data_IF_987154942477
#
_entry.id   IF_987154942477
#
_cell.length_a   1.000
_cell.length_b   1.000
_cell.length_c   1.000
_cell.angle_alpha   90.00
_cell.angle_beta   90.00
_cell.angle_gamma   90.00
#
_symmetry.space_group_name_H-M   'P 1'
#
loop_
_entity.id
_entity.type
_entity.pdbx_description
1 polymer ?
#
# COMPACT_ATOMS: atom_id res chain seq x y z
N UNK A 1 42.61 -12.22 5.77
CA UNK A 1 42.87 -12.21 4.17
C UNK A 1 41.48 -12.94 3.76
N UNK A 2 41.43 -13.77 3.73
CA UNK A 2 40.20 -14.63 3.23
C UNK A 2 39.08 -14.67 3.59
N UNK A 3 39.15 -14.24 5.16
CA UNK A 3 37.90 -14.16 5.94
C UNK A 3 36.79 -13.18 5.43
N UNK A 4 37.94 -11.36 5.28
CA UNK A 4 36.89 -10.48 4.75
C UNK A 4 36.75 -10.21 3.00
N UNK A 5 37.08 -11.39 2.32
CA UNK A 5 36.42 -11.14 1.14
C UNK A 5 35.81 -12.63 1.02
N UNK A 6 35.30 -13.52 1.81
CA UNK A 6 33.89 -13.92 1.79
C UNK A 6 33.24 -13.78 2.12
N UNK A 7 32.79 -12.17 3.36
CA UNK A 7 32.33 -11.89 3.80
C UNK A 7 31.27 -10.50 2.47
N UNK A 8 32.30 -9.74 1.99
CA UNK A 8 32.40 -9.01 0.73
C UNK A 8 31.42 -9.80 -0.24
N UNK A 9 32.26 -11.34 -0.78
CA UNK A 9 31.18 -11.78 -1.71
C UNK A 9 30.01 -12.60 -1.11
N UNK A 10 29.79 -12.56 0.22
CA UNK A 10 28.45 -13.02 0.60
C UNK A 10 27.22 -11.88 1.01
N UNK A 11 28.12 -11.04 1.17
CA UNK A 11 26.89 -9.78 0.93
C UNK A 11 26.78 -9.76 -0.54
N UNK A 12 27.54 -9.34 -1.20
CA UNK A 12 27.16 -8.92 -3.11
C UNK A 12 26.55 -9.93 -3.60
N UNK A 13 26.35 -11.51 -2.82
CA UNK A 13 25.18 -12.21 -3.34
C UNK A 13 24.23 -11.84 -3.01
N UNK A 14 23.95 -11.86 -1.96
CA UNK A 14 22.45 -11.45 -1.06
C UNK A 14 21.97 -10.21 -1.39
N UNK A 15 22.76 -9.33 -1.95
CA UNK A 15 22.09 -7.63 -2.83
C UNK A 15 21.86 -8.28 -3.86
N UNK A 16 22.51 -8.82 -4.89
CA UNK A 16 22.31 -9.51 -6.18
C UNK A 16 21.42 -10.38 -6.11
N UNK A 17 20.27 -11.19 -5.44
CA UNK A 17 19.98 -12.05 -5.32
C UNK A 17 18.64 -11.11 -5.02
N UNK A 18 19.11 -10.08 -4.24
CA UNK A 18 17.49 -9.41 -3.49
C UNK A 18 17.40 -8.50 -4.41
N UNK A 19 17.76 -8.17 -5.61
CA UNK A 19 17.79 -7.08 -6.77
C UNK A 19 17.11 -7.51 -8.10
N UNK A 20 16.77 -9.17 -7.94
CA UNK A 20 16.75 -9.78 -8.95
C UNK A 20 15.78 -10.97 -8.82
N UNK A 21 15.42 -11.29 -7.60
CA UNK A 21 14.83 -12.59 -7.36
C UNK A 21 13.24 -12.58 -7.28
N UNK A 22 12.54 -11.32 -7.09
CA UNK A 22 11.73 -11.35 -6.21
C UNK A 22 10.41 -11.04 -7.32
N UNK A 23 10.80 -10.49 -8.11
CA UNK A 23 9.61 -9.61 -9.56
C UNK A 23 8.69 -10.50 -10.48
N UNK A 24 9.69 -11.55 -10.73
CA UNK A 24 9.38 -12.10 -11.98
C UNK A 24 8.07 -13.55 -11.83
N UNK A 25 7.72 -14.04 -10.45
CA UNK A 25 7.33 -15.32 -10.29
C UNK A 25 5.91 -15.03 -10.55
N UNK A 26 5.03 -13.60 -10.21
CA UNK A 26 3.88 -13.32 -9.65
C UNK A 26 3.06 -12.75 -10.81
N UNK A 27 4.08 -12.24 -11.78
CA UNK A 27 3.76 -11.18 -12.33
C UNK A 27 2.82 -12.03 -14.33
N UNK A 28 3.19 -13.39 -13.78
CA UNK A 28 3.00 -14.35 -15.01
C UNK A 28 1.32 -15.02 -14.65
N UNK A 29 0.63 -15.07 -13.56
CA UNK A 29 -0.24 -16.05 -13.67
C UNK A 29 -1.32 -15.54 -13.02
N UNK A 30 -2.50 -15.16 -13.97
CA UNK A 30 -3.72 -14.38 -13.36
C UNK A 30 -4.71 -15.07 -12.70
N UNK A 31 -4.36 -14.30 -11.42
CA UNK A 31 -5.47 -15.29 -10.15
C UNK A 31 -6.79 -14.05 -10.49
N UNK A 32 -8.07 -14.75 -10.44
CA UNK A 32 -9.36 -13.98 -10.28
C UNK A 32 -9.30 -14.47 -8.81
N UNK A 33 -9.38 -13.48 -8.06
CA UNK A 33 -9.91 -13.63 -6.31
C UNK A 33 -11.07 -13.01 -6.08
N UNK A 34 -12.07 -13.54 -5.96
CA UNK A 34 -13.39 -12.71 -5.76
C UNK A 34 -13.51 -12.92 -3.49
N UNK A 35 -13.27 -11.74 -3.21
CA UNK A 35 -13.27 -11.88 -1.72
C UNK A 35 -14.82 -11.59 -1.19
N UNK A 36 -15.37 -12.65 -0.14
CA UNK A 36 -16.55 -12.52 0.25
C UNK A 36 -16.24 -10.80 1.30
N UNK A 37 -17.70 -10.18 1.48
CA UNK A 37 -17.68 -9.53 2.42
C UNK A 37 -17.89 -9.95 3.61
N UNK A 38 -16.70 -10.22 4.39
CA UNK A 38 -17.37 -10.62 5.77
C UNK A 38 -17.47 -9.33 6.47
N UNK A 39 -19.44 -9.95 7.19
CA UNK A 39 -20.02 -8.69 8.09
C UNK A 39 -19.70 -7.98 8.88
N UNK A 40 -18.03 -8.39 9.54
CA UNK A 40 -17.24 -7.03 10.99
C UNK A 40 -16.67 -6.47 9.81
N UNK A 41 -16.56 -6.04 8.85
CA UNK A 41 -16.02 -4.47 7.82
C UNK A 41 -16.73 -3.46 7.71
N UNK A 42 -18.10 -3.72 8.32
CA UNK A 42 -19.04 -2.36 8.05
C UNK A 42 -18.75 -1.54 9.23
N UNK A 43 -17.83 -0.53 9.17
CA UNK A 43 -18.03 1.11 9.96
C UNK A 43 -19.61 0.98 10.75
N UNK A 44 -20.01 1.33 12.11
CA UNK A 44 -20.99 1.66 12.98
C UNK A 44 -20.73 3.05 13.39
N UNK A 45 -19.47 3.79 13.11
CA UNK A 45 -19.20 5.16 13.35
C UNK A 45 -19.61 6.01 12.37
N UNK A 46 -18.67 5.61 10.91
CA UNK A 46 -18.74 6.54 10.08
C UNK A 46 -19.78 5.24 9.15
N UNK A 47 -20.67 6.01 8.25
CA UNK A 47 -20.66 5.33 6.65
C UNK A 47 -20.58 5.72 5.68
N UNK A 48 -20.24 4.51 4.41
CA UNK A 48 -19.41 5.26 3.48
C UNK A 48 -20.63 5.20 2.34
N UNK A 49 -21.23 6.48 1.70
CA UNK A 49 -22.42 6.42 0.67
C UNK A 49 -21.90 7.06 -0.65
N UNK A 50 -23.01 6.59 -1.31
CA UNK A 50 -23.02 7.65 -2.74
C UNK A 50 -21.44 7.22 -3.34
N UNK A 51 -21.21 6.07 -3.29
CA UNK A 51 -19.72 6.08 -4.11
C UNK A 51 -20.42 5.93 -5.81
N UNK A 52 -19.56 6.78 -6.41
CA UNK A 52 -19.46 6.81 -7.95
C UNK A 52 -18.07 6.54 -8.07
N UNK A 53 -17.33 5.56 -9.71
CA UNK A 53 -16.28 5.10 -9.68
C UNK A 53 -16.74 6.19 -11.80
N UNK A 54 -15.27 6.64 -11.68
CA UNK A 54 -15.62 7.40 -13.06
C UNK A 54 -15.58 6.33 -14.25
N UNK A 55 -15.20 4.74 -13.92
CA UNK A 55 -14.89 3.93 -15.18
C UNK A 55 -15.02 2.23 -14.09
N UNK A 56 -15.13 2.03 -14.99
CA UNK A 56 -15.30 0.01 -14.47
C UNK A 56 -14.34 -0.67 -15.55
N UNK A 57 -13.96 -0.12 -16.57
CA UNK A 57 -13.08 -0.67 -17.42
C UNK A 57 -11.86 0.28 -17.58
N UNK A 58 -10.45 0.04 -17.56
CA UNK A 58 -9.55 0.32 -17.60
C UNK A 58 -7.84 0.18 -18.29
N UNK A 59 -7.10 0.86 -18.52
CA UNK A 59 -5.88 0.54 -19.41
C UNK A 59 -5.22 0.68 -18.23
N UNK A 60 -3.73 -0.32 -17.85
CA UNK A 60 -2.94 -0.05 -17.23
C UNK A 60 -1.82 1.66 -17.50
N UNK A 61 -1.88 2.11 -16.61
CA UNK A 61 -1.83 3.69 -16.51
C UNK A 61 -2.29 4.23 -16.56
N UNK A 62 -3.68 4.27 -16.54
CA UNK A 62 -5.23 4.74 -16.52
C UNK A 62 -5.47 5.18 -15.21
N UNK A 63 -5.99 6.21 -14.82
CA UNK A 63 -6.81 6.48 -13.21
C UNK A 63 -8.02 6.13 -12.70
N UNK A 64 -8.41 5.56 -12.36
CA UNK A 64 -9.66 5.16 -11.19
C UNK A 64 -9.29 6.26 -10.53
N UNK A 65 -11.08 7.08 -10.38
CA UNK A 65 -11.16 7.78 -9.16
C UNK A 65 -12.63 7.15 -8.74
N UNK A 66 -12.34 7.38 -7.30
CA UNK A 66 -13.79 6.95 -6.84
C UNK A 66 -13.88 8.05 -6.19
N UNK A 67 -15.61 8.60 -5.55
CA UNK A 67 -16.04 9.61 -5.01
C UNK A 67 -17.37 9.19 -4.12
N UNK A 68 -17.51 9.90 -2.77
CA UNK A 68 -18.46 9.48 -2.37
C UNK A 68 -18.66 10.60 -1.22
N UNK A 69 -19.36 9.98 0.12
CA UNK A 69 -19.82 10.77 1.25
C UNK A 69 -19.38 9.98 2.28
N UNK A 70 -18.54 10.63 3.16
CA UNK A 70 -18.38 9.89 4.80
C UNK A 70 -19.48 10.38 5.79
N UNK A 71 -20.17 9.74 6.43
CA UNK A 71 -21.40 10.24 6.97
C UNK A 71 -21.23 9.79 8.67
N UNK A 72 -21.03 10.97 9.63
CA UNK A 72 -20.68 10.55 11.10
C UNK A 72 -21.52 10.19 11.76
N UNK A 73 -21.75 9.02 11.96
CA UNK A 73 -22.45 8.78 13.54
C UNK A 73 -22.55 9.20 15.16
N UNK A 74 -21.42 9.87 14.94
CA UNK A 74 -21.32 10.47 16.12
C UNK A 74 -20.90 11.64 16.88
N UNK A 75 -20.93 11.74 17.82
CA UNK A 75 -20.68 13.70 18.15
C UNK A 75 -19.49 13.88 18.13
N UNK A 76 -18.83 12.91 18.68
CA UNK A 76 -16.95 13.30 18.26
C UNK A 76 -16.29 13.17 17.29
N UNK A 77 -15.46 14.36 17.16
CA UNK A 77 -14.74 14.06 15.89
C UNK A 77 -13.81 12.79 15.91
N UNK A 78 -13.92 12.37 15.03
CA UNK A 78 -12.78 11.13 14.31
C UNK A 78 -11.71 11.70 13.58
N UNK A 79 -10.48 10.67 13.70
CA UNK A 79 -9.67 10.86 12.62
C UNK A 79 -9.23 9.63 11.86
N UNK A 80 -9.05 9.40 10.95
CA UNK A 80 -8.92 8.34 10.11
C UNK A 80 -8.11 8.55 8.84
N UNK A 81 -7.87 7.85 8.12
CA UNK A 81 -7.48 7.55 6.61
C UNK A 81 -8.23 6.85 6.12
N UNK A 82 -8.43 7.32 4.49
CA UNK A 82 -8.87 6.55 3.05
C UNK A 82 -8.08 6.01 1.96
N UNK A 83 -8.10 4.24 1.87
CA UNK A 83 -7.11 4.31 0.77
C UNK A 83 -8.20 3.48 -0.31
N UNK A 84 -7.97 2.70 -1.35
CA UNK A 84 -8.60 1.49 -2.32
C UNK A 84 -8.05 0.38 -1.46
N UNK A 85 -8.92 -0.28 -1.56
CA UNK A 85 -8.70 -1.85 -1.41
C UNK A 85 -9.17 -2.77 -2.06
N UNK A 86 -8.38 -3.58 -2.94
CA UNK A 86 -8.78 -4.65 -3.74
C UNK A 86 -8.09 -6.15 -3.06
N UNK A 87 -8.66 -7.06 -3.06
CA UNK A 87 -8.01 -8.58 -2.54
C UNK A 87 -6.47 -8.41 -3.56
N UNK A 88 -5.48 -8.77 -3.25
CA UNK A 88 -4.69 -9.33 -3.97
C UNK A 88 -3.01 -10.53 -3.22
N UNK A 89 -3.12 -11.16 -3.72
CA UNK A 89 -1.89 -11.78 -3.53
C UNK A 89 -0.98 -11.59 -3.14
N UNK A 90 -0.85 -10.37 -3.66
CA UNK A 90 0.57 -9.04 -3.82
C UNK A 90 0.11 -7.77 -3.16
N UNK A 91 0.49 -7.72 -1.72
CA UNK A 91 -0.09 -6.30 -1.44
C UNK A 91 0.32 -5.15 -1.46
N UNK A 92 0.81 -4.67 -2.90
CA UNK A 92 1.72 -3.52 -3.40
C UNK A 92 1.45 -2.74 -4.39
N UNK A 93 1.59 -3.44 -5.59
CA UNK A 93 2.03 -2.77 -6.70
C UNK A 93 0.70 -3.12 -7.87
N UNK A 94 -0.62 -2.50 -7.55
CA UNK A 94 -1.64 -3.06 -8.47
C UNK A 94 -2.51 -1.48 -8.79
N UNK A 95 -2.29 -0.47 -7.49
CA UNK A 95 -3.04 0.77 -7.50
C UNK A 95 -1.86 1.72 -6.79
N UNK A 96 -1.40 3.16 -7.63
CA UNK A 96 -0.71 3.97 -7.10
C UNK A 96 -1.32 5.17 -6.92
N UNK A 97 -1.53 5.37 -5.69
CA UNK A 97 -2.15 6.54 -4.92
C UNK A 97 -1.71 8.11 -5.44
N UNK A 98 -2.53 8.83 -6.37
CA UNK A 98 -2.35 9.75 -6.85
C UNK A 98 -2.85 11.01 -5.88
N UNK A 99 -3.95 10.90 -5.58
CA UNK A 99 -4.74 12.15 -4.78
C UNK A 99 -5.49 11.59 -4.01
N UNK A 100 -6.09 12.25 -3.04
CA UNK A 100 -6.59 12.17 -1.98
C UNK A 100 -7.30 13.51 -1.62
N UNK A 101 -9.13 13.54 -1.32
CA UNK A 101 -9.36 14.40 -0.66
C UNK A 101 -10.14 13.85 0.20
N UNK A 102 -10.33 14.37 1.47
CA UNK A 102 -9.47 15.13 2.30
C UNK A 102 -7.87 15.46 2.10
N UNK A 103 -7.20 15.81 1.63
CA UNK A 103 -5.67 15.72 1.33
C UNK A 103 -5.07 15.20 2.78
N UNK A 104 -4.15 14.63 2.37
CA UNK A 104 -2.60 13.67 3.33
C UNK A 104 -2.94 12.32 4.11
N UNK A 105 -2.27 11.95 4.41
CA UNK A 105 -2.22 10.39 4.73
C UNK A 105 -3.62 10.59 6.06
N UNK A 106 -3.84 11.25 6.77
CA UNK A 106 -5.02 11.61 7.95
C UNK A 106 -5.23 12.59 7.80
N UNK A 107 -6.76 12.25 7.83
CA UNK A 107 -7.49 13.78 8.17
C UNK A 107 -8.61 13.40 9.41
N UNK A 108 -9.14 14.37 9.56
CA UNK A 108 -10.23 14.76 10.82
C UNK A 108 -11.70 14.76 9.89
N UNK A 109 -12.36 13.46 10.63
CA UNK A 109 -13.86 13.72 10.05
C UNK A 109 -14.88 14.70 11.45
N UNK A 110 -15.39 15.37 11.63
CA UNK A 110 -16.66 16.36 12.46
C UNK A 110 -17.61 15.01 12.68
N UNK A 111 -17.77 15.23 14.50
CA UNK A 111 -19.10 14.65 14.64
C UNK A 111 -20.03 15.33 14.06
N UNK A 112 -20.92 14.13 13.82
CA UNK A 112 -22.05 14.26 13.54
C UNK A 112 -22.50 15.03 11.81
N UNK A 113 -21.44 15.11 11.32
CA UNK A 113 -20.87 15.87 9.89
C UNK A 113 -21.27 14.87 8.31
N UNK A 114 -21.49 15.57 8.03
CA UNK A 114 -21.06 14.42 6.48
C UNK A 114 -19.95 15.40 5.44
N UNK A 115 -19.30 14.39 4.89
CA UNK A 115 -18.00 14.83 4.66
C UNK A 115 -17.65 14.05 2.93
N UNK A 116 -17.85 15.32 1.78
CA UNK A 116 -17.32 14.67 1.02
C UNK A 116 -15.71 14.33 0.75
N UNK A 117 -15.58 13.20 -0.41
CA UNK A 117 -14.13 12.32 -0.05
C UNK A 117 -13.95 12.04 -1.78
N UNK A 118 -12.86 11.84 -2.10
CA UNK A 118 -12.35 11.81 -3.40
C UNK A 118 -11.10 11.16 -3.48
N UNK A 119 -10.93 9.93 -4.27
CA UNK A 119 -9.50 8.88 -4.49
C UNK A 119 -9.21 8.39 -5.66
N UNK A 120 -8.01 9.33 -5.88
CA UNK A 120 -7.73 8.53 -7.36
C UNK A 120 -6.12 7.91 -7.05
N UNK A 121 -6.18 6.82 -8.18
CA UNK A 121 -5.38 6.01 -7.91
C UNK A 121 -5.49 5.35 -9.57
N UNK A 122 -3.85 5.66 -9.84
CA UNK A 122 -3.34 4.94 -11.20
C UNK A 122 -3.20 3.10 -11.29
N UNK A 123 -4.03 2.90 -12.19
CA UNK A 123 -4.16 1.06 -12.28
C UNK A 123 -2.58 0.85 -12.77
N UNK A 124 -1.56 -0.54 -12.18
CA UNK A 124 -0.58 -0.69 -12.66
C UNK A 124 -0.45 -1.82 -13.04
N UNK A 125 -1.62 -3.19 -12.57
CA UNK A 125 -1.58 -4.52 -13.72
C UNK A 125 -2.85 -4.76 -13.84
N UNK A 126 -2.86 -5.47 -14.85
CA UNK A 126 -3.73 -5.80 -15.56
C UNK A 126 -4.78 -7.23 -14.44
N UNK A 127 -5.83 -7.00 -14.46
CA UNK A 127 -6.87 -7.67 -14.00
C UNK A 127 -8.23 -6.94 -13.54
N UNK A 128 -8.90 -8.40 -12.96
CA UNK A 128 -10.47 -8.10 -12.28
C UNK A 128 -10.04 -8.21 -10.90
N UNK A 129 -10.38 -6.40 -10.88
CA UNK A 129 -10.55 -6.43 -9.24
C UNK A 129 -12.11 -6.11 -8.38
N UNK A 130 -12.44 -6.72 -7.35
CA UNK A 130 -13.30 -6.21 -6.69
C UNK A 130 -12.36 -4.94 -5.78
N UNK A 131 -13.26 -3.59 -6.23
CA UNK A 131 -12.66 -2.58 -5.58
C UNK A 131 -13.39 -1.69 -4.38
N UNK A 132 -13.28 -1.30 -3.14
CA UNK A 132 -13.49 -0.78 -2.16
C UNK A 132 -12.75 0.47 -1.47
N UNK A 133 -13.96 1.17 -1.55
CA UNK A 133 -12.77 2.54 -0.17
C UNK A 133 -12.68 1.35 0.86
N UNK A 134 -11.85 1.72 1.62
CA UNK A 134 -11.40 1.50 2.84
C UNK A 134 -11.12 2.36 3.66
N UNK A 135 -12.13 2.80 4.47
CA UNK A 135 -11.38 4.19 5.73
C UNK A 135 -11.10 3.34 7.33
N UNK A 136 -10.05 3.22 7.39
CA UNK A 136 -9.50 3.31 8.84
C UNK A 136 -9.89 4.31 9.72
N UNK A 137 -10.50 4.37 10.77
CA UNK A 137 -10.43 5.31 11.81
C UNK A 137 -9.86 4.60 12.91
N UNK A 138 -9.59 5.68 13.45
CA UNK A 138 -8.25 5.79 15.22
C UNK A 138 -8.80 5.13 16.16
N UNK A 139 -8.74 4.22 16.39
CA UNK A 139 -9.08 3.07 17.68
C UNK A 139 -10.08 2.52 17.29
N UNK A 140 -11.01 2.29 16.38
CA UNK A 140 -11.78 1.80 15.70
C UNK A 140 -11.62 0.64 14.61
N UNK A 141 -11.06 0.86 13.75
CA UNK A 141 -10.25 -0.10 13.03
C UNK A 141 -10.60 0.14 11.52
N UNK A 142 -10.71 -0.71 10.76
CA UNK A 142 -10.90 -0.97 9.08
C UNK A 142 -12.62 -0.71 8.99
N UNK A 143 -13.10 0.07 7.85
CA UNK A 143 -14.47 0.34 7.54
C UNK A 143 -13.95 -0.10 6.08
N UNK A 144 -15.58 -0.72 5.36
CA UNK A 144 -15.25 -0.77 3.71
C UNK A 144 -16.48 -0.28 3.13
N UNK A 145 -16.42 0.54 2.03
CA UNK A 145 -17.55 1.18 1.78
C UNK A 145 -18.16 0.01 0.52
N UNK A 146 -18.84 0.34 -0.35
CA UNK A 146 -19.53 -0.57 -1.32
C UNK A 146 -18.56 -1.12 -2.03
N UNK A 147 -18.70 -2.31 -2.75
CA UNK A 147 -17.73 -3.00 -3.65
C UNK A 147 -18.03 -2.76 -5.35
N UNK A 148 -17.00 -2.34 -5.82
CA UNK A 148 -17.33 -2.36 -7.53
C UNK A 148 -16.58 -3.12 -8.28
N UNK A 149 -16.64 -4.05 -9.00
CA UNK A 149 -15.67 -4.74 -10.05
C UNK A 149 -15.26 -3.53 -11.05
N UNK A 150 -14.05 -3.43 -10.84
CA UNK A 150 -12.80 -3.12 -12.12
C UNK A 150 -12.14 -4.03 -12.78
N UNK A 151 -12.50 -3.67 -14.23
CA UNK A 151 -11.35 -4.21 -15.06
C UNK A 151 -10.45 -3.65 -15.68
N UNK A 152 -9.06 -4.32 -15.34
CA UNK A 152 -7.93 -3.44 -16.22
C UNK A 152 -7.03 -4.44 -17.02
N UNK A 153 -6.51 -3.87 -18.15
CA UNK A 153 -6.12 -4.74 -19.52
C UNK A 153 -5.12 -3.83 -19.85
N UNK A 154 -3.71 -4.58 -20.41
CA UNK A 154 -2.33 -4.07 -20.49
C UNK A 154 -1.56 -4.30 -19.45
N UNK A 155 0.01 -3.66 -20.23
CA UNK A 155 1.23 -4.82 -19.65
C UNK A 155 1.62 -3.91 -18.29
N UNK A 156 1.94 -5.20 -17.50
CA UNK A 156 2.18 -4.52 -15.99
C UNK A 156 3.01 -3.04 -16.29
N UNK A 157 3.08 -2.00 -15.22
CA UNK A 157 4.07 -1.21 -14.66
C UNK A 157 4.37 -1.19 -14.08
N UNK A 158 5.61 -1.39 -13.87
CA UNK A 158 6.52 -1.38 -12.55
C UNK A 158 7.07 -0.36 -12.36
N UNK A 159 6.96 -0.14 -10.68
CA UNK A 159 7.44 1.29 -10.12
C UNK A 159 8.83 1.13 -10.27
N UNK A 160 9.56 1.99 -10.63
CA UNK A 160 11.23 1.93 -10.34
C UNK A 160 11.72 1.78 -8.46
N UNK A 161 12.20 1.01 -8.83
CA UNK A 161 13.35 0.69 -7.52
C UNK A 161 14.20 1.72 -6.86
N UNK A 162 13.90 2.91 -5.50
CA UNK A 162 14.56 3.66 -5.29
C UNK A 162 15.63 3.16 -5.06
N UNK A 163 16.60 2.47 -5.95
CA UNK A 163 18.31 2.30 -5.62
C UNK A 163 18.92 3.27 -4.57
N UNK A 164 18.99 4.57 -4.89
CA UNK A 164 19.64 5.79 -3.74
C UNK A 164 19.31 5.23 -2.30
N UNK A 165 18.02 5.23 -2.10
CA UNK A 165 17.29 5.10 -0.66
C UNK A 165 18.02 3.66 0.09
N UNK A 166 17.85 2.33 -0.46
CA UNK A 166 18.57 1.44 -0.34
C UNK A 166 19.79 2.36 0.07
N UNK A 167 20.54 2.56 -1.10
CA UNK A 167 22.31 2.67 -0.64
C UNK A 167 21.95 3.68 0.51
N UNK A 168 21.14 4.69 0.67
CA UNK A 168 21.81 5.47 2.00
C UNK A 168 21.27 4.94 3.43
N UNK A 169 20.48 3.83 3.21
CA UNK A 169 19.83 2.73 4.66
C UNK A 169 21.00 2.00 4.70
N UNK A 170 21.61 1.40 3.69
CA UNK A 170 22.70 0.62 3.49
C UNK A 170 23.92 1.30 3.99
N UNK A 171 24.31 2.51 3.75
CA UNK A 171 25.36 3.03 4.55
C UNK A 171 24.66 2.96 6.12
N UNK A 172 23.96 4.03 6.62
CA UNK A 172 23.07 4.00 8.39
C UNK A 172 23.98 2.84 8.69
N UNK A 173 23.42 1.85 8.10
CA UNK A 173 23.47 0.36 8.69
C UNK A 173 24.64 -0.22 8.50
N UNK A 174 25.55 0.41 8.19
CA UNK A 174 27.24 -0.37 8.55
C UNK A 174 27.61 0.67 9.09
N UNK A 175 27.41 1.87 9.04
CA UNK A 175 27.99 2.83 10.35
C UNK A 175 27.94 2.33 11.44
N UNK A 176 26.22 1.98 12.03
CA UNK A 176 25.71 1.64 12.87
C UNK A 176 26.57 0.34 13.16
N UNK A 177 26.97 -0.76 12.51
CA UNK A 177 27.79 -1.99 12.82
C UNK A 177 28.73 -1.37 12.85
N UNK A 178 29.57 -0.75 12.31
CA UNK A 178 31.53 -0.52 12.72
C UNK A 178 31.37 0.23 14.39
N UNK A 179 30.51 1.05 14.24
CA UNK A 179 30.38 1.70 15.63
C UNK A 179 29.99 0.52 16.81
N UNK A 180 29.20 -0.06 16.64
CA UNK A 180 28.75 -1.50 17.31
C UNK A 180 29.77 -2.41 17.65
N UNK A 181 30.40 -2.52 16.68
CA UNK A 181 31.96 -3.51 17.16
C UNK A 181 32.70 -3.05 17.72
N UNK A 182 32.86 -1.54 17.31
CA UNK A 182 34.19 -0.68 17.40
C UNK A 182 34.04 -0.52 19.40
N UNK A 183 32.82 0.00 19.62
CA UNK A 183 32.68 0.26 20.85
C UNK A 183 32.01 -0.47 21.75
N UNK A 184 32.11 -1.79 21.64
CA UNK A 184 32.15 -3.38 22.49
C UNK A 184 33.23 -3.38 23.01
N UNK A 185 33.63 -3.45 24.43
CA UNK A 185 35.15 -4.12 24.87
C UNK A 185 34.87 -5.41 24.64
N UNK A 186 35.38 -6.09 23.99
CA UNK A 186 35.81 -6.46 23.59
C UNK A 186 36.14 -7.78 25.01
N UNK A 187 35.65 -8.47 25.22
CA UNK A 187 36.00 -9.42 26.64
C UNK A 187 37.20 -10.53 25.93
N UNK A 188 38.25 -10.47 25.99
CA UNK A 188 39.32 -11.06 25.63
C UNK A 188 39.19 -11.93 27.05
N UNK A 189 38.68 -12.72 26.31
CA UNK A 189 38.47 -14.40 26.79
C UNK A 189 40.03 -15.40 26.64
#
# INVERSE_FOLDING_TARGET
MVEKKIFVLGLTVVLALGTLGFNWVESIVPTADAHGVQAQLQSRFIRIEDETFNRQSLQTGETLTVQGTLVSLVERDLRGWISIFSESTNAGNRWEMLARDPPGNVFDIPGNSVQEYSLSAKALEAGVYHVHTQLNVASVGPGLGPGQTVVVEGDPIIKPIPYTNIAYQSILIGVGYVITFATRPWQVI
#
